data_IF_293385908751
#
_entry.id   IF_293385908751
#
_cell.length_a   1.000
_cell.length_b   1.000
_cell.length_c   1.000
_cell.angle_alpha   90.00
_cell.angle_beta   90.00
_cell.angle_gamma   90.00
#
_symmetry.space_group_name_H-M   'P 1'
#
loop_
_entity.id
_entity.type
_entity.pdbx_description
1 polymer ?
#
# COMPACT_ATOMS: atom_id res chain seq x y z
N UNK A 1 15.78 12.89 -18.40
CA UNK A 1 14.18 12.84 -18.51
C UNK A 1 13.73 13.36 -17.63
N UNK A 2 12.71 14.83 -17.70
CA UNK A 2 12.09 14.86 -16.38
C UNK A 2 11.11 13.95 -15.63
N UNK A 3 10.94 13.52 -14.96
CA UNK A 3 10.10 12.89 -13.92
C UNK A 3 9.08 13.44 -13.87
N UNK A 4 7.71 13.62 -14.32
CA UNK A 4 6.52 14.20 -14.32
C UNK A 4 5.86 14.23 -12.84
N UNK A 5 5.72 15.79 -12.30
CA UNK A 5 5.38 16.16 -10.89
C UNK A 5 3.87 16.27 -11.28
N UNK A 6 3.36 16.67 -9.70
CA UNK A 6 1.88 16.77 -9.54
C UNK A 6 1.29 17.36 -8.04
N UNK A 7 1.77 18.69 -7.96
CA UNK A 7 1.43 19.28 -6.81
C UNK A 7 0.46 18.42 -5.86
N UNK A 8 1.21 18.20 -4.61
CA UNK A 8 0.22 17.74 -3.54
C UNK A 8 -1.43 18.40 -3.20
N UNK A 9 -2.65 18.00 -3.17
CA UNK A 9 -3.64 18.45 -2.27
C UNK A 9 -3.18 19.35 -1.09
N UNK A 10 -3.99 20.06 -0.68
CA UNK A 10 -4.16 20.74 0.60
C UNK A 10 -4.33 19.49 1.74
N UNK A 11 -5.69 18.69 1.17
CA UNK A 11 -5.88 17.82 2.44
C UNK A 11 -4.57 16.63 2.64
N UNK A 12 -3.77 16.20 1.32
CA UNK A 12 -2.54 15.01 1.18
C UNK A 12 -1.49 16.10 2.41
N UNK A 13 -1.32 17.22 1.96
CA UNK A 13 -0.15 17.79 2.87
C UNK A 13 -0.49 17.81 4.32
N UNK A 14 -1.98 17.96 4.55
CA UNK A 14 -1.77 18.28 5.87
C UNK A 14 -2.10 17.17 6.50
N UNK A 15 -2.16 15.50 6.17
CA UNK A 15 -2.18 14.51 6.33
C UNK A 15 -0.25 14.40 6.63
N UNK A 16 0.28 14.54 5.20
CA UNK A 16 1.98 14.98 5.67
C UNK A 16 2.43 15.85 6.69
N UNK A 17 1.56 16.61 7.15
CA UNK A 17 2.22 17.22 8.21
C UNK A 17 2.05 16.91 9.55
N UNK A 18 0.82 16.18 10.14
CA UNK A 18 0.49 15.78 11.02
C UNK A 18 1.84 14.35 11.61
N UNK A 19 2.44 13.86 10.68
CA UNK A 19 3.13 12.78 10.73
C UNK A 19 4.26 12.99 11.74
N UNK A 20 4.66 12.35 12.79
CA UNK A 20 5.76 12.82 13.70
C UNK A 20 6.11 11.08 14.23
N UNK A 21 7.05 11.15 14.75
CA UNK A 21 7.51 9.80 15.47
C UNK A 21 6.52 9.10 16.30
N UNK A 22 5.54 10.21 17.26
CA UNK A 22 4.82 9.68 17.81
C UNK A 22 3.60 9.71 17.33
N UNK A 23 3.45 9.97 16.02
CA UNK A 23 2.31 10.16 15.15
C UNK A 23 1.70 9.72 14.16
N UNK A 24 2.69 8.27 13.47
CA UNK A 24 2.43 7.39 12.67
C UNK A 24 1.12 7.99 11.56
N UNK A 25 0.86 8.64 10.87
CA UNK A 25 -0.55 8.99 10.08
C UNK A 25 -0.30 7.28 9.22
N UNK A 26 -0.58 6.10 9.53
CA UNK A 26 -0.40 4.87 8.68
C UNK A 26 -2.10 4.83 8.92
N UNK A 27 -2.15 4.03 7.85
CA UNK A 27 -3.16 3.12 7.64
C UNK A 27 -3.08 1.48 7.39
N UNK A 28 -3.52 0.69 8.14
CA UNK A 28 -3.32 -1.06 8.00
C UNK A 28 -4.83 -1.13 7.77
N UNK A 29 -4.40 -2.33 6.89
CA UNK A 29 -5.04 -3.63 6.65
C UNK A 29 -4.55 -4.85 6.46
N UNK A 30 -4.87 -6.25 7.76
CA UNK A 30 -4.75 -7.26 7.81
C UNK A 30 -5.93 -8.32 6.78
N UNK A 31 -5.30 -9.04 5.79
CA UNK A 31 -5.91 -9.75 4.81
C UNK A 31 -5.43 -11.29 4.96
N UNK A 32 -6.48 -11.98 5.44
CA UNK A 32 -5.90 -13.68 5.68
C UNK A 32 -6.31 -14.66 4.75
N UNK A 33 -6.09 -15.74 3.95
CA UNK A 33 -6.21 -15.96 2.85
C UNK A 33 -5.83 -17.64 3.33
N UNK A 34 -6.73 -18.34 3.43
CA UNK A 34 -6.97 -19.96 3.63
C UNK A 34 -6.18 -20.85 2.60
N UNK A 35 -5.16 -20.36 1.99
CA UNK A 35 -4.11 -20.65 0.89
C UNK A 35 -3.02 -19.85 0.84
N UNK A 36 -1.75 -20.30 0.93
CA UNK A 36 -0.28 -19.69 0.50
C UNK A 36 -0.63 -19.42 -0.84
N UNK A 37 0.16 -17.79 -0.70
CA UNK A 37 -0.44 -17.26 -2.29
C UNK A 37 1.18 -17.09 -2.82
N UNK A 38 1.48 -17.84 -4.29
CA UNK A 38 2.60 -17.81 -4.57
C UNK A 38 3.13 -16.37 -4.99
N UNK A 39 4.59 -15.83 -4.10
CA UNK A 39 4.80 -14.57 -4.34
C UNK A 39 5.04 -13.90 -6.00
N UNK A 40 5.66 -14.65 -7.06
CA UNK A 40 5.28 -14.55 -8.10
C UNK A 40 3.96 -13.75 -8.58
N UNK A 41 2.99 -14.83 -8.44
CA UNK A 41 1.56 -14.37 -8.83
C UNK A 41 0.78 -13.15 -7.80
N UNK A 42 1.22 -12.92 -6.72
CA UNK A 42 1.24 -11.92 -5.53
C UNK A 42 1.82 -10.54 -6.70
N UNK A 43 3.28 -10.55 -6.80
CA UNK A 43 3.59 -9.36 -7.40
C UNK A 43 2.88 -8.92 -9.44
N UNK A 44 2.69 -9.71 -9.67
CA UNK A 44 1.96 -10.08 -11.11
C UNK A 44 0.51 -8.84 -10.56
N UNK A 45 -0.32 -9.75 -9.65
CA UNK A 45 -1.60 -8.74 -9.56
C UNK A 45 -1.19 -7.56 -8.91
N UNK A 46 0.04 -7.31 -8.15
CA UNK A 46 0.09 -5.96 -7.47
C UNK A 46 0.48 -4.88 -8.76
N UNK A 47 1.35 -5.68 -9.66
CA UNK A 47 1.85 -4.88 -10.68
C UNK A 47 0.53 -4.21 -11.55
N UNK A 48 -0.58 -5.43 -11.87
CA UNK A 48 -1.75 -5.29 -13.26
C UNK A 48 -2.66 -4.57 -12.58
N UNK A 49 -3.07 -4.94 -11.26
CA UNK A 49 -4.21 -3.71 -10.55
C UNK A 49 -4.11 -3.09 -9.48
N UNK A 50 -3.04 -2.62 -8.94
CA UNK A 50 -2.29 -1.71 -7.66
C UNK A 50 -1.36 -1.01 -8.31
N UNK A 51 -0.18 -1.22 -9.09
CA UNK A 51 0.50 -0.38 -9.95
C UNK A 51 -0.09 0.32 -10.95
N UNK A 52 -1.07 0.06 -11.73
CA UNK A 52 -1.91 0.82 -12.27
C UNK A 52 -2.05 2.22 -11.83
N UNK A 53 -2.49 2.64 -10.69
CA UNK A 53 -2.77 3.90 -10.16
C UNK A 53 -0.95 4.69 -9.84
N UNK A 54 -1.03 5.64 -10.53
CA UNK A 54 0.38 5.76 -10.78
C UNK A 54 0.61 6.44 -9.49
N UNK A 55 -0.20 7.18 -8.26
CA UNK A 55 0.02 7.49 -7.10
C UNK A 55 1.14 6.20 -6.25
N UNK A 56 0.80 5.10 -6.65
CA UNK A 56 1.30 4.16 -5.89
C UNK A 56 3.36 3.72 -6.38
N UNK A 57 3.70 4.79 -7.39
CA UNK A 57 4.86 4.56 -8.15
C UNK A 57 5.62 6.09 -7.98
N UNK A 58 4.74 6.82 -6.98
CA UNK A 58 5.41 8.45 -6.91
C UNK A 58 5.66 8.46 -5.32
N UNK A 59 6.63 8.77 -4.83
CA UNK A 59 7.58 9.71 -3.95
C UNK A 59 7.19 11.24 -3.60
N UNK A 60 7.29 11.77 -2.58
CA UNK A 60 7.31 12.99 -2.18
C UNK A 60 8.52 13.73 -2.37
N UNK A 61 8.35 14.67 -3.34
CA UNK A 61 9.39 15.62 -3.82
C UNK A 61 8.88 16.88 -2.79
N UNK A 62 9.81 17.78 -2.53
CA UNK A 62 9.73 18.86 -1.79
C UNK A 62 10.73 20.36 -2.73
N UNK A 63 10.28 21.38 -3.12
CA UNK A 63 10.72 22.38 -3.94
C UNK A 63 10.59 23.15 -2.79
N UNK A 64 11.13 24.27 -2.14
CA UNK A 64 10.92 24.85 -1.44
C UNK A 64 9.96 24.73 -0.28
N UNK A 65 9.04 25.41 -0.08
CA UNK A 65 7.55 24.72 1.25
C UNK A 65 6.65 24.50 0.39
N UNK A 66 6.95 23.48 -0.68
CA UNK A 66 5.94 23.05 -1.81
C UNK A 66 6.23 21.80 -2.10
N UNK A 67 5.41 20.72 -1.63
CA UNK A 67 5.33 19.05 -1.78
C UNK A 67 4.71 19.02 -3.42
N UNK A 68 5.01 17.82 -3.83
CA UNK A 68 4.94 17.13 -5.04
C UNK A 68 4.84 15.84 -4.95
N UNK A 69 3.98 15.37 -5.80
CA UNK A 69 4.42 13.56 -6.12
C UNK A 69 4.73 13.64 -7.53
N UNK A 70 6.05 12.71 -7.29
CA UNK A 70 7.13 12.71 -8.46
C UNK A 70 7.21 11.13 -8.59
N UNK A 71 7.29 10.75 -9.75
CA UNK A 71 7.58 9.26 -10.35
C UNK A 71 8.70 8.89 -9.72
N UNK A 72 8.89 7.97 -8.58
CA UNK A 72 10.53 7.39 -8.22
C UNK A 72 11.21 6.71 -9.79
N UNK A 73 12.24 7.59 -9.63
CA UNK A 73 12.66 7.17 -10.97
C UNK A 73 13.63 5.03 -10.71
N UNK A 74 14.01 5.15 -9.54
CA UNK A 74 14.24 3.66 -9.46
C UNK A 74 13.31 2.80 -8.57
N UNK A 75 11.97 3.40 -8.88
CA UNK A 75 11.10 2.24 -8.56
C UNK A 75 11.10 0.97 -8.69
N UNK A 76 11.01 -0.55 -7.28
CA UNK A 76 11.17 -1.22 -8.03
C UNK A 76 10.37 -1.65 -6.54
N UNK A 77 9.10 -2.81 -7.25
CA UNK A 77 7.77 -3.41 -6.48
C UNK A 77 9.18 -4.48 -5.04
N UNK A 78 9.70 -4.86 -5.62
CA UNK A 78 10.39 -5.65 -4.31
C UNK A 78 11.20 -5.47 -2.91
N UNK A 79 11.43 -3.96 -3.28
CA UNK A 79 11.66 -2.73 -1.90
C UNK A 79 10.25 -2.21 -1.13
N UNK A 80 9.16 -3.18 -1.59
CA UNK A 80 8.25 -2.78 -1.09
C UNK A 80 7.12 -3.90 -0.43
N UNK A 81 7.23 -5.48 -0.91
CA UNK A 81 7.29 -6.05 -0.73
C UNK A 81 8.19 -7.13 0.52
N UNK A 82 7.72 -7.18 1.26
CA UNK A 82 8.89 -7.92 2.49
C UNK A 82 8.15 -9.59 2.91
N UNK A 83 8.60 -10.57 2.58
CA UNK A 83 8.27 -11.85 3.47
C UNK A 83 8.68 -11.82 4.95
N UNK A 84 7.96 -12.17 5.94
CA UNK A 84 8.62 -12.22 6.96
C UNK A 84 7.37 -13.91 7.37
N UNK A 85 8.51 -14.23 8.41
CA UNK A 85 7.95 -15.51 8.86
C UNK A 85 7.98 -15.31 10.35
N UNK A 86 6.85 -15.40 11.05
CA UNK A 86 6.34 -15.24 12.21
C UNK A 86 7.08 -16.46 13.65
N UNK A 87 7.11 -16.14 14.45
CA UNK A 87 8.10 -16.57 15.64
C UNK A 87 7.20 -17.54 16.19
N UNK A 88 7.81 -18.62 16.62
CA UNK A 88 6.91 -19.77 17.11
C UNK A 88 6.19 -20.62 16.83
N UNK A 89 5.90 -20.83 15.60
CA UNK A 89 4.95 -21.40 14.98
C UNK A 89 4.04 -20.49 13.93
N UNK A 90 3.69 -19.34 14.29
CA UNK A 90 3.17 -18.27 13.34
C UNK A 90 1.37 -18.02 14.16
N UNK A 91 1.07 -17.99 15.51
CA UNK A 91 -0.15 -17.80 15.44
C UNK A 91 -0.74 -16.28 15.60
N UNK A 92 -2.32 -16.32 16.35
CA UNK A 92 -2.50 -15.03 16.28
C UNK A 92 -1.89 -13.69 17.26
N UNK A 93 -1.32 -13.87 17.95
CA UNK A 93 -0.56 -13.15 19.04
C UNK A 93 0.46 -12.84 18.42
N UNK A 94 1.47 -13.68 17.61
CA UNK A 94 2.23 -13.34 16.91
C UNK A 94 1.94 -11.97 16.10
N UNK A 95 0.89 -12.51 14.91
CA UNK A 95 0.67 -11.81 14.14
C UNK A 95 -0.01 -10.61 14.32
N UNK A 96 -0.45 -10.51 15.60
CA UNK A 96 -1.30 -9.15 16.17
C UNK A 96 -0.07 -8.28 16.61
N UNK A 97 1.21 -8.83 17.23
CA UNK A 97 2.69 -8.25 17.93
C UNK A 97 3.42 -7.41 16.61
N UNK A 98 3.39 -8.11 15.37
CA UNK A 98 3.70 -7.59 14.34
C UNK A 98 3.30 -6.73 13.76
N UNK A 99 1.56 -6.32 14.01
CA UNK A 99 0.87 -5.64 12.87
C UNK A 99 1.14 -4.26 14.09
N UNK A 100 1.51 -4.94 15.83
CA UNK A 100 1.18 -3.28 16.36
C UNK A 100 2.40 -2.89 16.17
N UNK A 101 4.15 -3.66 15.92
CA UNK A 101 4.71 -3.08 15.78
C UNK A 101 5.28 -2.58 14.57
N UNK A 102 4.65 -2.90 13.57
CA UNK A 102 4.41 -2.51 11.75
C UNK A 102 3.30 -1.17 11.80
N UNK A 103 2.63 -1.34 12.88
CA UNK A 103 1.47 0.07 12.94
C UNK A 103 2.47 1.38 13.72
N UNK A 104 3.03 1.14 14.44
CA UNK A 104 3.73 2.15 15.08
C UNK A 104 4.74 2.52 14.29
N UNK A 105 5.39 2.41 13.43
CA UNK A 105 6.52 2.64 12.63
C UNK A 105 6.21 3.63 11.51
N UNK A 106 6.75 4.28 11.33
CA UNK A 106 6.61 5.69 9.88
C UNK A 106 7.27 4.83 8.67
N UNK A 107 7.41 5.03 7.62
CA UNK A 107 7.77 4.93 6.40
C UNK A 107 8.72 5.61 5.79
N UNK A 108 9.45 5.29 4.98
CA UNK A 108 10.69 6.56 4.34
C UNK A 108 10.12 7.34 3.41
N UNK A 109 10.12 8.38 3.65
CA UNK A 109 9.32 9.71 2.49
C UNK A 109 10.13 9.59 1.16
N UNK A 110 11.04 9.11 1.39
CA UNK A 110 12.15 9.17 -0.53
C UNK A 110 11.63 7.83 -1.13
N UNK A 111 10.55 7.03 -0.50
CA UNK A 111 10.06 6.12 -1.06
C UNK A 111 8.24 6.22 -1.60
N UNK A 112 7.83 5.59 -2.56
CA UNK A 112 6.26 5.76 -2.17
C UNK A 112 5.71 5.29 -1.14
N UNK A 113 4.88 6.16 -0.44
CA UNK A 113 4.30 5.71 0.80
C UNK A 113 3.81 4.40 0.67
N UNK A 114 3.94 2.86 0.75
CA UNK A 114 3.45 1.72 0.71
C UNK A 114 3.84 0.70 1.29
N UNK A 115 3.82 -0.63 1.58
CA UNK A 115 4.18 -1.85 2.28
C UNK A 115 3.26 -2.78 1.95
N UNK A 116 3.53 -4.02 1.50
CA UNK A 116 2.94 -5.30 1.78
C UNK A 116 4.09 -6.21 2.40
N UNK A 117 3.76 -7.00 3.83
CA UNK A 117 4.24 -7.67 4.95
C UNK A 117 3.56 -8.61 4.17
N UNK A 118 3.74 -9.74 3.40
CA UNK A 118 4.08 -11.15 2.79
C UNK A 118 4.24 -12.04 4.57
N UNK A 119 3.44 -12.79 5.12
CA UNK A 119 3.60 -14.02 6.40
C UNK A 119 2.94 -15.04 5.57
N UNK A 120 4.09 -15.87 5.42
CA UNK A 120 3.64 -17.57 5.16
C UNK A 120 3.35 -18.30 6.34
N UNK A 121 2.42 -18.95 5.98
CA UNK A 121 2.22 -20.20 6.73
C UNK A 121 1.49 -19.83 7.98
N UNK A 122 0.51 -18.86 7.75
CA UNK A 122 0.00 -18.33 8.71
C UNK A 122 -1.75 -19.05 8.34
N UNK A 123 -1.80 -19.71 9.70
CA UNK A 123 -3.16 -20.41 9.55
C UNK A 123 -3.57 -21.45 8.88
N UNK A 124 -2.55 -21.86 7.90
CA UNK A 124 -2.49 -23.20 7.23
C UNK A 124 -2.87 -22.57 6.06
N UNK A 125 -2.62 -21.48 5.77
CA UNK A 125 -2.51 -20.49 4.43
C UNK A 125 -1.49 -19.16 4.75
N UNK A 126 -1.96 -17.57 4.60
CA UNK A 126 -0.79 -16.95 4.64
C UNK A 126 -1.55 -15.44 5.10
N UNK A 127 -0.61 -14.42 5.51
CA UNK A 127 -1.15 -13.40 5.64
C UNK A 127 -0.68 -12.05 5.18
N UNK A 128 -1.27 -11.35 4.81
CA UNK A 128 -0.79 -9.59 4.21
C UNK A 128 -1.02 -8.58 5.07
N UNK A 129 -0.17 -8.22 5.69
CA UNK A 129 -0.69 -6.55 6.12
C UNK A 129 -0.19 -5.55 5.16
N UNK A 130 -0.91 -4.91 4.73
CA UNK A 130 -0.72 -4.14 4.23
C UNK A 130 -0.82 -2.57 4.40
N UNK A 131 0.22 -1.66 4.20
CA UNK A 131 0.20 -0.31 5.08
C UNK A 131 0.75 0.87 4.35
N UNK A 132 -0.24 1.38 4.11
CA UNK A 132 0.05 3.26 3.41
C UNK A 132 -0.23 4.57 4.07
N UNK A 133 0.57 5.40 3.70
CA UNK A 133 0.63 6.46 4.73
C UNK A 133 -1.04 7.38 4.37
N UNK A 134 -1.40 8.16 5.17
CA UNK A 134 -2.83 8.83 4.67
C UNK A 134 -2.73 9.61 3.43
N UNK A 135 -1.87 10.12 3.33
CA UNK A 135 -1.91 11.17 2.08
C UNK A 135 -2.00 10.17 0.96
N UNK A 136 -1.65 8.78 0.64
CA UNK A 136 -2.35 8.79 -0.58
C UNK A 136 -3.47 8.13 -0.68
N UNK A 137 -4.15 7.89 0.45
CA UNK A 137 -5.38 7.08 0.25
C UNK A 137 -6.27 7.71 1.93
N UNK A 138 -7.77 7.70 2.25
CA UNK A 138 -8.57 7.52 3.00
C UNK A 138 -8.96 6.02 3.40
N UNK A 139 -9.46 5.58 5.00
CA UNK A 139 -9.48 4.25 4.88
C UNK A 139 -10.81 3.79 3.76
N UNK A 140 -11.79 4.32 3.75
CA UNK A 140 -12.97 3.85 2.30
C UNK A 140 -11.95 3.43 0.96
N UNK A 141 -10.98 4.26 0.59
CA UNK A 141 -9.93 4.15 -0.51
C UNK A 141 -9.04 3.24 -0.47
N UNK A 142 -8.87 2.73 0.82
CA UNK A 142 -7.79 1.86 0.75
C UNK A 142 -8.76 0.47 0.39
N UNK A 143 -9.83 0.19 1.62
CA UNK A 143 -10.53 -0.97 1.40
C UNK A 143 -10.78 -1.32 0.11
N UNK A 144 -11.33 -0.07 -0.92
CA UNK A 144 -11.53 -0.16 -2.33
C UNK A 144 -10.69 -0.95 -3.21
N UNK A 145 -9.62 -0.37 -2.84
CA UNK A 145 -8.33 -0.86 -3.62
C UNK A 145 -7.83 -2.19 -3.28
N UNK A 146 -7.94 -2.37 -1.71
CA UNK A 146 -7.95 -4.05 -1.36
C UNK A 146 -8.80 -4.94 -2.28
N UNK A 147 -9.81 -4.41 -2.04
CA UNK A 147 -11.00 -5.45 -2.80
C UNK A 147 -10.67 -5.44 -4.28
N UNK A 148 -10.45 -4.54 -4.96
CA UNK A 148 -9.78 -4.55 -6.50
C UNK A 148 -8.68 -5.61 -6.50
N UNK A 149 -7.96 -6.19 -5.91
CA UNK A 149 -6.97 -6.75 -5.63
C UNK A 149 -7.55 -8.38 -6.16
N UNK A 150 -8.92 -8.64 -5.58
CA UNK A 150 -9.13 -10.04 -5.73
C UNK A 150 -10.54 -9.95 -6.81
N UNK A 151 -10.61 -11.05 -7.17
CA UNK A 151 -11.88 -11.53 -8.17
C UNK A 151 -13.39 -11.84 -7.55
N UNK A 152 -14.15 -11.59 -8.20
CA UNK A 152 -15.96 -11.88 -7.58
C UNK A 152 -16.24 -12.91 -7.15
N UNK A 153 -15.38 -14.13 -7.58
CA UNK A 153 -15.69 -15.47 -7.21
C UNK A 153 -14.49 -15.90 -8.19
N UNK A 154 -14.30 -17.72 -7.68
CA UNK A 154 -12.92 -18.30 -8.12
C UNK A 154 -13.25 -18.96 -9.87
N UNK A 155 -14.01 -18.89 -9.98
CA UNK A 155 -13.98 -18.92 -11.77
C UNK A 155 -14.23 -17.47 -12.53
N UNK A 156 -14.29 -16.81 -11.94
CA UNK A 156 -14.56 -15.07 -12.52
C UNK A 156 -13.04 -14.85 -13.58
N UNK A 157 -12.72 -15.02 -14.73
CA UNK A 157 -11.81 -14.34 -15.40
C UNK A 157 -11.82 -13.02 -14.99
N UNK A 158 -10.48 -12.59 -14.85
CA UNK A 158 -9.85 -11.13 -14.35
C UNK A 158 -10.71 -10.13 -15.03
N UNK A 159 -12.20 -9.72 -14.91
CA UNK A 159 -12.99 -8.97 -14.94
C UNK A 159 -12.56 -7.81 -14.10
N UNK A 160 -11.80 -6.53 -15.18
CA UNK A 160 -10.89 -5.10 -14.26
C UNK A 160 -12.32 -4.81 -14.41
N UNK A 161 -13.14 -4.17 -12.69
CA UNK A 161 -14.05 -3.86 -12.32
C UNK A 161 -13.58 -2.34 -12.77
N UNK A 162 -14.62 -1.36 -13.53
CA UNK A 162 -14.48 0.20 -13.75
C UNK A 162 -14.58 0.30 -12.37
N UNK A 163 -14.40 0.52 -11.10
CA UNK A 163 -14.84 1.02 -9.81
C UNK A 163 -15.44 2.55 -10.56
N UNK A 164 -16.49 2.44 -9.80
CA UNK A 164 -17.19 3.43 -10.10
C UNK A 164 -15.93 4.84 -9.24
N UNK A 165 -15.15 5.19 -9.44
CA UNK A 165 -13.89 5.66 -9.11
C UNK A 165 -14.81 7.35 -8.17
N UNK A 166 -15.64 7.51 -8.05
CA UNK A 166 -15.56 9.33 -7.28
C UNK A 166 -13.98 9.31 -6.67
N UNK A 167 -13.32 9.92 -7.87
CA UNK A 167 -11.52 10.57 -7.25
C UNK A 167 -10.78 9.79 -6.16
N UNK A 168 -10.46 8.93 -6.60
CA UNK A 168 -9.06 8.88 -6.17
C UNK A 168 -8.15 10.03 -6.72
N UNK A 169 -8.06 10.78 -5.45
CA UNK A 169 -8.06 12.81 -5.77
C UNK A 169 -7.48 12.69 -7.15
N UNK A 170 -7.76 12.69 -8.65
CA UNK A 170 -6.72 12.95 -9.63
C UNK A 170 -7.57 14.27 -9.90
N UNK A 171 -7.15 16.01 -9.82
CA UNK A 171 -7.52 16.86 -9.74
C UNK A 171 -7.03 17.35 -11.35
N UNK A 172 -7.93 17.58 -12.47
CA UNK A 172 -7.48 18.12 -13.75
C UNK A 172 -6.48 19.05 -14.05
N UNK A 173 -6.15 18.94 -15.18
CA UNK A 173 -4.73 19.81 -15.58
C UNK A 173 -4.22 21.46 -15.05
#
# INVERSE_FOLDING_TARGET
MSSKETPMTAVDRSWLRMETVENPMMISAVLVFEQSIHLPRLKRVLTDRFLRFRRFRQRIHRRGDREYWQDDPLFDIDNHIHVIALPGGGGQQELQDLVSDLTSTGLDLRRPLWQIHYIDQYDGGCALVVRIHHCIADGISLVRVLLSLTDPGPEATATVHKLPIRKLRATPA
#
